data_IF_319960212361
#
_entry.id   IF_319960212361
#
_cell.length_a   1.000
_cell.length_b   1.000
_cell.length_c   1.000
_cell.angle_alpha   90.00
_cell.angle_beta   90.00
_cell.angle_gamma   90.00
#
_symmetry.space_group_name_H-M   'P 1'
#
loop_
_entity.id
_entity.type
_entity.pdbx_description
1 polymer ?
#
# COMPACT_ATOMS: atom_id res chain seq x y z
N UNK A 1 20.55 -5.06 76.55
CA UNK A 1 21.87 -5.59 76.27
C UNK A 1 21.61 -7.08 75.45
N UNK A 2 22.67 -6.87 74.31
CA UNK A 2 23.59 -8.25 74.33
C UNK A 2 22.24 -8.92 73.29
N UNK A 3 23.24 -9.18 71.94
CA UNK A 3 23.85 -10.20 71.32
C UNK A 3 24.58 -10.22 69.92
N UNK A 4 25.80 -11.00 70.17
CA UNK A 4 26.42 -10.98 69.12
C UNK A 4 26.38 -11.56 68.17
N UNK A 5 26.20 -11.24 67.06
CA UNK A 5 26.05 -12.83 65.51
C UNK A 5 27.66 -12.48 64.44
N UNK A 6 28.79 -13.51 64.50
CA UNK A 6 29.19 -13.77 63.41
C UNK A 6 29.90 -12.11 62.66
N UNK A 7 31.42 -12.21 63.27
CA UNK A 7 32.65 -11.75 62.58
C UNK A 7 32.68 -13.01 61.11
N UNK A 8 31.72 -12.88 60.00
CA UNK A 8 32.02 -13.48 59.49
C UNK A 8 33.29 -13.61 58.63
N UNK A 9 34.18 -15.05 58.31
CA UNK A 9 35.86 -14.70 58.45
C UNK A 9 36.11 -14.37 57.14
N UNK A 10 36.67 -13.51 56.48
CA UNK A 10 37.39 -13.34 55.12
C UNK A 10 37.59 -14.25 54.14
N UNK A 11 36.14 -13.91 53.05
CA UNK A 11 35.62 -14.79 51.72
C UNK A 11 36.81 -15.47 50.94
N UNK A 12 38.19 -14.78 51.33
CA UNK A 12 39.09 -15.45 50.19
C UNK A 12 40.67 -15.77 51.15
N UNK A 13 41.04 -15.31 51.99
CA UNK A 13 42.36 -16.00 53.35
C UNK A 13 41.70 -16.42 54.81
N UNK A 14 40.44 -16.34 55.09
CA UNK A 14 39.60 -17.25 56.31
C UNK A 14 40.41 -17.23 57.38
N UNK A 15 40.87 -16.47 57.59
CA UNK A 15 42.28 -16.20 58.76
C UNK A 15 42.16 -14.91 59.55
N UNK A 16 40.99 -14.31 58.71
CA UNK A 16 40.75 -12.43 59.47
C UNK A 16 39.44 -11.95 59.03
N UNK A 17 38.41 -11.58 60.43
CA UNK A 17 37.51 -11.21 60.29
C UNK A 17 36.95 -10.01 59.18
N UNK A 18 36.08 -10.43 58.57
CA UNK A 18 35.70 -9.51 57.26
C UNK A 18 35.39 -8.46 57.77
N UNK A 19 35.40 -7.10 57.62
CA UNK A 19 35.28 -6.00 58.22
C UNK A 19 34.92 -4.93 56.74
N UNK A 20 34.82 -5.47 55.74
CA UNK A 20 34.43 -4.71 54.34
C UNK A 20 33.22 -5.80 53.63
N UNK A 21 32.17 -5.60 53.47
CA UNK A 21 30.88 -6.25 53.16
C UNK A 21 30.74 -5.68 51.20
N UNK A 22 30.80 -6.44 50.19
CA UNK A 22 30.81 -6.11 48.76
C UNK A 22 29.42 -6.94 48.63
N UNK A 23 28.49 -5.29 48.31
CA UNK A 23 27.04 -5.80 48.13
C UNK A 23 26.95 -6.39 46.84
N UNK A 24 27.80 -6.64 45.69
CA UNK A 24 27.24 -7.16 44.69
C UNK A 24 27.56 -8.51 44.34
N UNK A 25 28.32 -9.47 45.24
CA UNK A 25 28.97 -10.53 45.54
C UNK A 25 28.29 -11.34 46.52
N UNK A 26 27.66 -10.12 47.87
CA UNK A 26 26.93 -10.88 49.39
C UNK A 26 28.49 -11.43 50.23
N UNK A 27 29.59 -10.95 49.67
CA UNK A 27 30.50 -11.37 50.59
C UNK A 27 31.70 -10.71 51.59
N UNK A 28 31.91 -11.27 52.72
CA UNK A 28 32.91 -10.39 53.49
C UNK A 28 34.41 -10.30 53.23
N UNK A 29 34.98 -9.11 53.42
CA UNK A 29 36.40 -9.73 53.35
C UNK A 29 37.02 -8.29 53.72
N UNK A 30 38.54 -9.14 54.50
CA UNK A 30 39.51 -7.97 55.30
C UNK A 30 40.05 -7.12 53.95
N UNK A 31 40.09 -6.17 54.73
CA UNK A 31 40.83 -4.60 54.17
C UNK A 31 41.70 -4.81 52.65
N UNK A 32 42.53 -5.98 52.86
CA UNK A 32 44.07 -6.54 52.04
C UNK A 32 43.21 -6.70 50.71
N UNK A 33 42.43 -7.95 51.12
CA UNK A 33 41.81 -8.82 49.90
C UNK A 33 40.61 -7.86 49.16
N UNK A 34 39.80 -7.25 50.15
CA UNK A 34 38.59 -6.17 49.82
C UNK A 34 39.34 -5.20 48.32
N UNK A 35 40.26 -4.61 48.73
CA UNK A 35 41.40 -3.52 47.49
C UNK A 35 41.00 -4.55 46.39
N UNK A 36 42.13 -5.84 46.47
CA UNK A 36 42.16 -6.70 45.29
C UNK A 36 40.69 -7.11 44.67
N UNK A 37 39.97 -7.49 45.74
CA UNK A 37 38.17 -7.52 44.85
C UNK A 37 38.03 -6.54 43.64
N UNK A 38 37.92 -5.44 44.63
CA UNK A 38 37.19 -4.36 43.81
C UNK A 38 38.39 -4.47 42.51
N UNK A 39 39.66 -4.48 42.90
CA UNK A 39 40.31 -4.28 41.59
C UNK A 39 40.07 -5.59 40.34
N UNK A 40 39.62 -6.55 40.74
CA UNK A 40 38.80 -7.53 39.96
C UNK A 40 37.39 -7.44 39.05
N UNK A 41 36.83 -6.69 40.37
CA UNK A 41 35.80 -6.47 39.54
C UNK A 41 35.69 -5.39 38.79
N UNK A 42 36.22 -4.75 38.87
CA UNK A 42 36.59 -3.36 37.46
C UNK A 42 37.59 -3.70 36.68
N UNK A 43 38.33 -4.97 35.90
CA UNK A 43 38.75 -5.80 35.24
C UNK A 43 37.69 -6.43 34.64
N UNK A 44 36.74 -7.27 35.58
CA UNK A 44 35.67 -7.52 34.87
C UNK A 44 34.64 -6.72 34.25
N UNK A 45 34.27 -6.04 35.02
CA UNK A 45 33.52 -4.59 34.20
C UNK A 45 33.80 -4.05 32.66
N UNK A 46 35.52 -4.15 33.00
CA UNK A 46 36.02 -3.18 31.69
C UNK A 46 35.78 -4.47 30.72
N UNK A 47 36.15 -5.61 31.00
CA UNK A 47 35.83 -6.47 29.58
C UNK A 47 34.67 -6.90 29.12
N UNK A 48 33.67 -6.98 30.37
CA UNK A 48 31.78 -6.78 29.92
C UNK A 48 31.82 -5.31 29.18
N UNK A 49 32.33 -4.59 28.87
CA UNK A 49 32.15 -3.36 28.53
C UNK A 49 32.54 -3.78 26.47
N UNK A 50 34.11 -4.09 26.58
CA UNK A 50 34.51 -4.58 25.58
C UNK A 50 33.91 -5.77 24.72
N UNK A 51 33.29 -6.77 25.63
CA UNK A 51 32.64 -7.10 25.15
C UNK A 51 31.20 -7.34 24.48
N UNK A 52 30.30 -6.33 25.60
CA UNK A 52 29.01 -5.84 24.67
C UNK A 52 29.40 -4.85 23.63
N UNK A 53 30.77 -4.04 23.50
CA UNK A 53 30.74 -3.42 22.16
C UNK A 53 31.34 -3.90 20.85
N UNK A 54 31.96 -5.27 20.78
CA UNK A 54 32.58 -5.93 20.18
C UNK A 54 31.18 -6.93 19.49
N UNK A 55 29.88 -7.00 20.47
CA UNK A 55 28.98 -7.53 20.18
C UNK A 55 28.11 -6.32 18.98
N UNK A 56 28.50 -5.31 19.72
CA UNK A 56 27.44 -4.44 19.03
C UNK A 56 28.10 -4.32 17.42
N UNK A 57 29.37 -4.13 17.68
CA UNK A 57 29.95 -3.78 16.35
C UNK A 57 29.46 -4.95 15.05
N UNK A 58 29.27 -6.11 15.67
CA UNK A 58 29.52 -7.09 14.62
C UNK A 58 28.21 -7.16 13.82
N UNK A 59 26.98 -6.69 14.99
CA UNK A 59 25.92 -6.30 14.78
C UNK A 59 25.58 -5.33 13.74
N UNK A 60 26.28 -3.97 14.31
CA UNK A 60 26.38 -2.75 13.06
C UNK A 60 27.10 -3.01 11.65
N UNK A 61 28.06 -4.18 11.73
CA UNK A 61 28.80 -4.53 10.59
C UNK A 61 27.94 -5.77 9.57
N UNK A 62 26.97 -6.21 10.60
CA UNK A 62 26.05 -7.05 9.73
C UNK A 62 25.21 -6.42 8.91
N UNK A 63 24.59 -5.07 9.58
CA UNK A 63 23.41 -4.12 9.42
C UNK A 63 24.22 -3.21 8.02
N UNK A 64 25.75 -2.89 7.57
CA UNK A 64 26.18 -2.42 6.98
C UNK A 64 26.69 -3.41 5.73
N UNK A 65 26.30 -4.70 5.57
CA UNK A 65 26.32 -5.44 4.31
C UNK A 65 25.11 -6.36 3.84
N UNK A 66 24.66 -5.29 3.31
CA UNK A 66 22.72 -5.62 2.51
C UNK A 66 22.41 -6.91 1.69
N UNK A 67 23.80 -7.78 1.38
CA UNK A 67 23.35 -9.16 1.02
C UNK A 67 23.24 -10.27 1.45
N UNK A 68 23.30 -10.39 3.06
CA UNK A 68 23.64 -11.21 3.75
C UNK A 68 22.32 -11.62 4.27
N UNK A 69 21.40 -10.70 4.72
CA UNK A 69 20.09 -10.31 5.42
C UNK A 69 18.80 -10.96 4.45
N UNK A 70 19.00 -12.21 4.64
CA UNK A 70 17.41 -13.44 4.48
C UNK A 70 16.82 -12.70 6.06
N UNK A 71 16.21 -11.84 6.27
CA UNK A 71 15.54 -11.32 7.72
C UNK A 71 13.88 -12.60 7.19
N UNK A 72 14.26 -13.74 7.98
CA UNK A 72 13.44 -15.21 8.12
C UNK A 72 12.41 -14.39 8.79
N UNK A 73 12.44 -13.26 9.48
CA UNK A 73 10.93 -11.91 10.07
C UNK A 73 10.49 -11.29 8.84
N UNK A 74 10.90 -10.52 8.07
CA UNK A 74 10.53 -9.87 6.52
C UNK A 74 9.91 -10.94 6.31
N UNK A 75 10.30 -12.20 5.79
CA UNK A 75 10.08 -13.77 4.66
C UNK A 75 8.39 -13.34 5.81
N UNK A 76 8.31 -13.80 6.83
CA UNK A 76 7.33 -14.30 7.64
C UNK A 76 6.53 -13.56 7.85
N UNK A 77 6.76 -12.08 7.49
CA UNK A 77 5.82 -10.82 7.71
C UNK A 77 5.10 -10.73 6.16
N UNK A 78 6.07 -10.70 4.96
CA UNK A 78 5.46 -10.89 3.41
C UNK A 78 4.42 -11.89 3.35
N UNK A 79 4.61 -13.12 4.15
CA UNK A 79 3.77 -14.89 3.81
C UNK A 79 2.93 -14.76 4.56
N UNK A 80 2.74 -13.96 5.21
CA UNK A 80 1.80 -13.54 6.83
C UNK A 80 0.79 -12.56 6.27
N UNK A 81 1.27 -11.15 5.15
CA UNK A 81 0.58 -10.47 4.14
C UNK A 81 -0.28 -11.29 3.28
N UNK A 82 0.78 -12.23 2.56
CA UNK A 82 0.12 -12.79 1.48
C UNK A 82 -0.92 -13.70 1.76
N UNK A 83 -0.86 -14.35 3.33
CA UNK A 83 -1.99 -15.51 3.66
C UNK A 83 -3.09 -14.68 4.30
N UNK A 84 -3.04 -13.50 4.50
CA UNK A 84 -3.93 -12.79 5.62
C UNK A 84 -4.76 -12.06 4.23
N UNK A 85 -4.26 -11.51 2.90
CA UNK A 85 -4.50 -11.18 1.73
C UNK A 85 -5.76 -11.76 0.47
N UNK A 86 -5.02 -13.22 0.60
CA UNK A 86 -5.56 -14.62 0.03
C UNK A 86 -7.16 -15.02 0.58
N UNK A 87 -7.12 -14.86 2.23
CA UNK A 87 -7.87 -15.15 3.09
C UNK A 87 -8.92 -14.32 3.14
N UNK A 88 -8.85 -13.17 2.58
CA UNK A 88 -9.87 -11.89 3.08
C UNK A 88 -10.20 -11.87 1.35
N UNK A 89 -9.28 -12.40 -0.20
CA UNK A 89 -9.86 -12.11 -1.52
C UNK A 89 -11.07 -13.43 -1.37
N UNK A 90 -10.34 -14.48 -0.89
CA UNK A 90 -11.38 -15.70 -0.61
C UNK A 90 -12.64 -15.69 0.26
N UNK A 91 -12.51 -15.00 0.92
CA UNK A 91 -13.91 -14.50 1.41
C UNK A 91 -15.06 -13.47 0.81
N UNK A 92 -14.51 -12.49 -0.11
CA UNK A 92 -14.98 -11.62 -0.69
C UNK A 92 -15.52 -12.84 -2.17
N UNK A 93 -14.59 -13.50 -2.40
CA UNK A 93 -14.75 -14.18 -3.91
C UNK A 93 -16.40 -15.08 -3.45
N UNK A 94 -16.27 -15.66 -1.93
CA UNK A 94 -17.00 -16.59 -2.02
C UNK A 94 -18.80 -15.85 -1.11
N UNK A 95 -18.38 -14.49 -0.48
CA UNK A 95 -19.64 -13.84 -0.88
C UNK A 95 -20.28 -13.73 -2.12
N UNK A 96 -19.24 -12.91 -2.98
CA UNK A 96 -20.29 -12.38 -4.62
C UNK A 96 -20.82 -14.06 -4.95
N UNK A 97 -19.94 -15.18 -4.72
CA UNK A 97 -20.72 -15.97 -5.59
C UNK A 97 -22.28 -16.50 -4.85
N UNK A 98 -22.40 -16.32 -3.16
CA UNK A 98 -23.42 -16.54 -2.55
C UNK A 98 -24.31 -16.19 -3.04
N UNK A 99 -24.16 -14.60 -3.33
CA UNK A 99 -25.17 -13.68 -3.87
C UNK A 99 -25.33 -13.09 -4.77
N UNK A 100 -24.60 -14.31 -5.99
CA UNK A 100 -25.00 -14.45 -7.30
C UNK A 100 -25.64 -15.60 -7.58
N UNK A 101 -25.60 -16.51 -6.32
CA UNK A 101 -26.98 -17.74 -6.52
C UNK A 101 -27.96 -17.97 -5.94
N UNK A 102 -28.18 -16.57 -4.51
CA UNK A 102 -29.41 -15.78 -4.54
C UNK A 102 -30.15 -15.43 -5.32
N UNK A 103 -29.32 -14.45 -6.16
CA UNK A 103 -29.57 -14.02 -7.25
C UNK A 103 -30.91 -14.79 -8.04
N UNK A 104 -29.98 -15.76 -8.67
CA UNK A 104 -30.18 -16.48 -9.83
C UNK A 104 -31.63 -17.40 -9.29
N UNK A 105 -31.41 -17.95 -7.96
CA UNK A 105 -32.51 -18.43 -7.88
C UNK A 105 -34.03 -17.74 -7.72
N UNK A 106 -33.37 -16.60 -7.15
CA UNK A 106 -34.92 -15.69 -7.17
C UNK A 106 -35.20 -15.07 -8.93
N UNK A 107 -34.42 -14.99 -9.91
CA UNK A 107 -34.70 -14.84 -11.17
C UNK A 107 -35.11 -15.97 -11.65
N UNK A 108 -34.86 -17.23 -11.34
CA UNK A 108 -35.46 -18.23 -11.76
C UNK A 108 -36.54 -18.57 -11.58
N UNK A 109 -37.28 -18.23 -10.07
CA UNK A 109 -38.90 -18.34 -9.48
C UNK A 109 -39.23 -17.45 -10.13
N UNK A 110 -39.06 -15.86 -10.31
CA UNK A 110 -39.73 -14.98 -11.06
C UNK A 110 -39.91 -14.99 -12.71
N UNK A 111 -39.05 -16.01 -13.29
CA UNK A 111 -39.31 -16.13 -14.63
C UNK A 111 -40.43 -17.07 -14.92
N UNK A 112 -40.18 -18.29 -13.68
CA UNK A 112 -41.28 -19.32 -13.38
C UNK A 112 -42.98 -18.41 -13.44
N UNK A 113 -43.01 -17.93 -12.65
CA UNK A 113 -44.24 -16.67 -12.81
C UNK A 113 -44.38 -16.31 -13.43
N UNK A 114 -43.20 -15.04 -14.75
CA UNK A 114 -43.59 -14.68 -16.03
C UNK A 114 -44.41 -15.84 -17.01
N UNK A 115 -43.55 -17.12 -17.00
CA UNK A 115 -43.94 -17.87 -17.89
C UNK A 115 -45.28 -18.61 -17.72
N UNK A 116 -45.85 -18.61 -16.32
CA UNK A 116 -47.15 -19.33 -15.76
C UNK A 116 -48.19 -18.20 -16.31
N UNK A 117 -48.01 -16.93 -15.96
CA UNK A 117 -49.13 -15.82 -16.83
C UNK A 117 -49.14 -15.94 -17.96
N UNK A 118 -47.67 -16.18 -18.97
CA UNK A 118 -47.57 -16.02 -20.24
C UNK A 118 -48.66 -17.45 -21.09
N UNK A 119 -48.74 -18.15 -20.35
CA UNK A 119 -49.62 -19.76 -20.38
C UNK A 119 -51.05 -19.01 -20.10
N UNK A 120 -51.64 -18.57 -19.38
CA UNK A 120 -52.61 -18.49 -18.75
C UNK A 120 -53.35 -17.29 -19.85
N UNK A 121 -52.43 -16.61 -20.19
CA UNK A 121 -52.74 -15.44 -21.30
C UNK A 121 -53.00 -16.29 -22.62
N UNK A 122 -51.86 -17.30 -23.21
CA UNK A 122 -52.52 -17.72 -24.10
C UNK A 122 -53.53 -19.01 -24.09
N UNK A 123 -54.10 -19.44 -22.87
CA UNK A 123 -55.18 -20.47 -22.83
C UNK A 123 -56.62 -19.70 -22.60
N UNK A 124 -56.35 -18.27 -22.77
CA UNK A 124 -57.97 -17.78 -22.38
C UNK A 124 -57.96 -16.72 -23.86
N UNK A 125 -56.94 -16.42 -24.77
CA UNK A 125 -57.35 -16.50 -26.21
C UNK A 125 -57.45 -17.25 -26.97
N UNK A 126 -56.81 -18.58 -26.74
CA UNK A 126 -57.54 -19.59 -27.75
C UNK A 126 -59.00 -20.39 -27.42
N UNK A 127 -59.65 -19.38 -26.47
CA UNK A 127 -60.87 -19.70 -25.74
C UNK A 127 -61.85 -18.45 -26.31
N UNK A 128 -61.34 -17.55 -26.99
CA UNK A 128 -62.18 -16.32 -27.37
C UNK A 128 -63.04 -15.62 -25.84
N UNK A 129 -62.90 -15.78 -24.55
CA UNK A 129 -63.20 -15.83 -23.54
C UNK A 129 -62.50 -14.42 -22.49
N UNK A 130 -61.68 -13.58 -23.48
CA UNK A 130 -60.91 -12.61 -22.50
C UNK A 130 -61.56 -11.39 -21.61
N UNK A 131 -62.07 -11.60 -20.63
CA UNK A 131 -62.82 -10.43 -20.32
C UNK A 131 -62.18 -9.57 -19.55
N UNK A 132 -62.90 -8.14 -19.13
CA UNK A 132 -62.05 -6.92 -18.27
C UNK A 132 -61.51 -7.74 -17.10
N UNK A 133 -62.47 -8.74 -16.43
CA UNK A 133 -62.10 -9.30 -15.07
C UNK A 133 -60.74 -9.78 -15.11
N UNK A 134 -60.30 -10.43 -16.04
CA UNK A 134 -58.88 -11.62 -16.54
C UNK A 134 -57.87 -10.68 -16.38
N UNK A 135 -58.11 -9.36 -17.28
CA UNK A 135 -57.26 -8.15 -17.89
C UNK A 135 -56.65 -7.78 -15.90
N UNK A 136 -57.48 -7.53 -15.19
CA UNK A 136 -57.51 -6.96 -14.18
C UNK A 136 -56.80 -8.01 -12.69
N UNK A 137 -57.29 -9.39 -12.51
CA UNK A 137 -56.65 -10.36 -12.64
C UNK A 137 -55.16 -10.67 -12.91
N UNK A 138 -54.67 -10.63 -13.89
CA UNK A 138 -53.40 -10.50 -14.26
C UNK A 138 -52.80 -9.17 -14.06
N UNK A 139 -53.19 -8.13 -14.15
CA UNK A 139 -52.55 -6.60 -13.54
C UNK A 139 -52.10 -6.72 -12.22
N UNK A 140 -53.15 -7.67 -11.48
CA UNK A 140 -52.31 -7.43 -9.99
C UNK A 140 -51.17 -8.80 -9.85
N UNK A 141 -51.62 -9.77 -10.27
CA UNK A 141 -50.19 -10.60 -10.39
C UNK A 141 -48.85 -10.04 -10.86
N UNK A 142 -48.88 -9.19 -11.80
CA UNK A 142 -47.92 -8.21 -12.00
C UNK A 142 -47.15 -7.19 -11.46
N UNK A 143 -48.13 -6.73 -10.46
CA UNK A 143 -47.73 -5.63 -9.31
C UNK A 143 -47.54 -6.51 -8.25
N UNK A 144 -47.79 -7.55 -8.24
CA UNK A 144 -47.18 -8.58 -6.93
C UNK A 144 -45.45 -8.50 -7.40
N UNK A 145 -45.46 -9.20 -8.47
CA UNK A 145 -43.92 -9.52 -8.63
C UNK A 145 -43.17 -8.18 -8.85
N UNK A 146 -43.46 -7.41 -9.05
CA UNK A 146 -43.15 -6.07 -9.38
C UNK A 146 -42.60 -5.49 -7.73
N UNK A 147 -43.39 -5.71 -6.55
CA UNK A 147 -43.46 -5.10 -5.37
C UNK A 147 -41.69 -6.55 -4.52
N UNK A 148 -41.77 -7.31 -5.54
CA UNK A 148 -40.95 -8.38 -4.95
C UNK A 148 -39.71 -7.84 -5.25
N UNK A 149 -39.81 -7.49 -6.78
CA UNK A 149 -38.60 -7.17 -7.50
C UNK A 149 -37.80 -5.27 -6.82
N UNK A 150 -38.79 -4.84 -6.22
CA UNK A 150 -38.66 -3.39 -5.56
C UNK A 150 -37.67 -3.49 -4.41
N UNK A 151 -38.19 -4.38 -3.34
CA UNK A 151 -37.68 -4.82 -2.15
C UNK A 151 -36.17 -5.54 -1.98
N UNK A 152 -36.10 -5.50 -3.03
CA UNK A 152 -34.20 -6.27 -3.55
C UNK A 152 -33.13 -5.57 -2.84
N UNK A 153 -32.99 -4.38 -3.08
CA UNK A 153 -32.42 -3.19 -3.36
C UNK A 153 -31.41 -2.78 -2.00
N UNK A 154 -32.09 -3.05 -0.89
CA UNK A 154 -31.53 -2.23 0.41
C UNK A 154 -31.26 -3.44 1.21
N UNK A 155 -32.36 -4.58 1.69
CA UNK A 155 -32.07 -4.80 2.83
C UNK A 155 -31.43 -6.58 2.87
N UNK A 156 -31.17 -7.18 1.58
CA UNK A 156 -30.26 -8.32 1.44
C UNK A 156 -29.04 -7.87 1.39
N UNK A 157 -28.49 -6.52 0.89
CA UNK A 157 -27.20 -6.03 0.85
C UNK A 157 -26.54 -6.97 2.27
N UNK A 158 -27.69 -5.91 3.21
CA UNK A 158 -27.13 -6.01 4.40
C UNK A 158 -26.71 -7.24 5.36
N UNK A 159 -28.13 -8.03 4.82
CA UNK A 159 -27.59 -9.50 5.34
C UNK A 159 -26.30 -10.77 5.20
N UNK A 160 -25.71 -9.77 3.71
CA UNK A 160 -24.97 -10.21 3.27
C UNK A 160 -23.50 -10.17 3.80
N UNK A 161 -23.44 -8.54 3.99
CA UNK A 161 -22.62 -8.01 4.90
C UNK A 161 -22.05 -8.38 5.95
N UNK A 162 -23.41 -8.79 6.94
CA UNK A 162 -23.65 -9.10 8.37
C UNK A 162 -22.84 -10.31 8.78
N UNK A 163 -23.29 -11.12 7.43
CA UNK A 163 -22.78 -12.80 7.92
C UNK A 163 -21.14 -12.76 7.45
N UNK A 164 -20.74 -12.01 6.58
CA UNK A 164 -18.76 -12.16 6.06
C UNK A 164 -18.77 -11.99 7.92
N UNK A 165 -19.12 -10.44 8.66
CA UNK A 165 -18.57 -10.45 9.72
C UNK A 165 -18.82 -11.58 10.48
N UNK A 166 -19.74 -12.01 10.94
CA UNK A 166 -19.58 -12.99 11.50
C UNK A 166 -18.50 -14.47 11.66
N UNK A 167 -17.78 -14.80 10.67
CA UNK A 167 -17.14 -15.81 10.00
C UNK A 167 -15.69 -15.56 9.99
N UNK A 168 -15.75 -14.40 10.41
CA UNK A 168 -13.92 -13.74 10.53
C UNK A 168 -13.57 -13.82 12.10
N UNK A 169 -13.04 -14.81 12.71
CA UNK A 169 -12.43 -14.92 13.84
C UNK A 169 -11.34 -14.60 14.21
N UNK A 170 -11.53 -12.87 14.58
CA UNK A 170 -10.67 -12.44 14.79
C UNK A 170 -9.18 -13.06 15.76
N UNK A 171 -10.54 -13.47 16.85
CA UNK A 171 -9.42 -14.24 18.10
C UNK A 171 -8.65 -15.28 17.97
N UNK A 172 -9.37 -16.09 16.92
CA UNK A 172 -8.10 -17.05 16.46
C UNK A 172 -6.88 -16.52 15.65
N UNK A 173 -7.04 -15.37 15.10
CA UNK A 173 -5.92 -14.93 14.39
C UNK A 173 -5.00 -14.46 15.44
N UNK A 174 -5.04 -13.91 16.17
CA UNK A 174 -3.83 -13.63 17.20
C UNK A 174 -3.38 -14.70 17.97
N UNK A 175 -4.32 -15.99 18.01
CA UNK A 175 -3.42 -17.06 18.71
C UNK A 175 -2.80 -18.03 18.30
N UNK A 176 -2.52 -18.10 17.05
CA UNK A 176 -1.79 -18.75 16.08
C UNK A 176 -0.50 -18.46 16.66
N UNK A 177 0.40 -18.27 17.99
CA UNK A 177 1.56 -18.64 18.49
C UNK A 177 1.92 -19.89 19.44
N UNK A 178 2.84 -20.49 19.10
CA UNK A 178 3.15 -21.33 20.40
C UNK A 178 4.25 -22.44 19.75
N UNK A 179 5.60 -22.33 19.25
CA UNK A 179 6.30 -23.03 19.21
C UNK A 179 7.88 -22.44 19.85
N UNK A 180 7.80 -20.86 20.09
CA UNK A 180 9.06 -20.43 20.78
C UNK A 180 8.72 -19.80 21.83
N UNK A 181 9.06 -20.04 23.07
CA UNK A 181 8.62 -19.37 23.92
C UNK A 181 8.97 -17.87 24.31
N UNK A 182 8.03 -16.72 23.45
CA UNK A 182 9.29 -14.91 23.58
C UNK A 182 8.33 -14.98 25.57
N UNK A 183 9.74 -15.26 25.95
CA UNK A 183 9.81 -15.42 27.73
C UNK A 183 9.18 -13.63 27.82
N UNK A 184 8.04 -13.41 28.60
CA UNK A 184 7.13 -12.28 29.05
C UNK A 184 7.78 -11.16 29.53
N UNK A 185 7.88 -10.62 28.64
CA UNK A 185 8.44 -9.42 28.87
C UNK A 185 6.83 -8.76 28.97
N UNK A 186 6.61 -8.73 29.73
CA UNK A 186 4.98 -7.74 30.47
C UNK A 186 5.89 -6.97 31.50
N UNK A 187 6.66 -5.76 30.65
CA UNK A 187 7.33 -4.84 31.01
C UNK A 187 7.27 -3.32 30.00
N UNK A 188 5.83 -3.25 29.91
CA UNK A 188 5.65 -1.73 28.83
C UNK A 188 7.05 -2.00 27.95
N UNK A 189 7.48 -1.93 26.95
CA UNK A 189 7.71 -1.59 25.40
C UNK A 189 6.34 -0.75 25.50
N UNK A 190 6.87 0.66 25.83
CA UNK A 190 5.96 1.41 25.36
C UNK A 190 6.02 1.19 23.64
N UNK A 191 5.11 0.62 23.06
CA UNK A 191 4.82 0.85 21.62
C UNK A 191 4.94 2.23 21.36
N UNK A 192 6.94 2.91 20.81
CA UNK A 192 7.02 3.99 20.90
C UNK A 192 6.52 4.04 19.02
N UNK A 193 5.15 3.78 18.58
CA UNK A 193 4.82 4.12 16.80
C UNK A 193 5.12 5.65 17.28
N UNK A 194 6.38 6.10 17.28
CA UNK A 194 6.93 6.83 16.54
C UNK A 194 7.27 6.62 15.23
N UNK A 195 6.61 6.37 14.27
CA UNK A 195 6.26 6.81 13.25
C UNK A 195 6.12 8.71 13.49
N UNK A 196 7.29 9.27 13.96
CA UNK A 196 7.24 10.56 14.03
C UNK A 196 8.43 10.34 12.83
N UNK A 197 8.07 11.12 11.67
CA UNK A 197 8.60 11.32 10.28
C UNK A 197 10.03 11.86 10.78
N UNK A 198 10.90 11.15 10.95
CA UNK A 198 11.75 11.67 10.92
C UNK A 198 12.02 13.06 10.59
N UNK A 199 12.05 13.96 11.16
CA UNK A 199 11.85 15.93 10.98
C UNK A 199 12.82 16.12 10.24
N UNK A 200 14.22 15.40 9.48
CA UNK A 200 14.79 15.79 8.51
C UNK A 200 14.48 15.11 7.46
N UNK A 201 13.77 15.48 7.03
CA UNK A 201 13.69 15.22 5.03
C UNK A 201 15.14 15.67 4.52
N UNK A 202 15.52 14.54 3.96
CA UNK A 202 17.24 14.53 3.19
C UNK A 202 16.14 14.51 1.81
N UNK A 203 17.29 15.91 0.90
CA UNK A 203 17.29 15.79 -0.56
C UNK A 203 17.72 14.37 -1.20
N UNK A 204 17.25 13.92 -1.96
CA UNK A 204 17.48 12.39 -2.72
C UNK A 204 17.87 12.95 -4.34
N UNK A 205 16.95 13.88 -4.38
CA UNK A 205 17.56 14.46 -6.53
C UNK A 205 17.48 15.83 -5.92
N UNK A 206 18.47 16.44 -7.13
CA UNK A 206 18.54 18.03 -7.37
C UNK A 206 18.52 18.96 -6.88
N UNK A 207 19.31 18.60 -5.27
CA UNK A 207 20.20 19.14 -4.12
C UNK A 207 21.27 20.42 -4.81
N UNK A 208 21.26 20.58 -6.12
CA UNK A 208 22.47 21.35 -6.11
C UNK A 208 22.06 22.80 -6.69
N UNK A 209 20.70 22.95 -6.51
CA UNK A 209 19.81 24.54 -6.92
C UNK A 209 19.29 24.34 -8.54
N UNK A 210 19.10 24.98 -8.82
CA UNK A 210 17.83 24.96 -10.02
C UNK A 210 18.54 25.01 -11.27
N UNK A 211 18.32 24.79 -12.43
CA UNK A 211 18.94 24.48 -13.11
C UNK A 211 19.49 23.48 -14.21
N UNK A 212 19.93 23.12 -15.13
CA UNK A 212 19.91 22.15 -16.46
C UNK A 212 20.51 21.10 -16.21
N UNK A 213 22.01 21.46 -15.58
CA UNK A 213 22.93 20.16 -15.17
C UNK A 213 21.97 19.14 -14.50
N UNK A 214 23.23 17.78 -15.05
CA UNK A 214 22.30 16.83 -14.17
C UNK A 214 22.24 16.47 -13.09
N UNK A 215 23.17 17.54 -11.91
CA UNK A 215 22.55 17.10 -10.60
C UNK A 215 21.84 18.17 -9.99
N UNK A 216 21.14 19.03 -11.43
CA UNK A 216 20.02 20.15 -10.79
C UNK A 216 18.68 19.58 -11.38
N UNK A 217 17.81 20.85 -11.37
CA UNK A 217 16.36 20.05 -11.65
C UNK A 217 15.89 21.61 -11.83
N UNK A 218 14.90 22.06 -12.40
CA UNK A 218 14.59 22.91 -12.89
C UNK A 218 12.64 22.81 -12.60
N UNK A 219 12.01 23.35 -11.98
CA UNK A 219 10.49 23.20 -11.83
C UNK A 219 9.97 21.79 -11.84
N UNK A 220 10.63 20.78 -11.38
CA UNK A 220 9.98 19.18 -11.35
C UNK A 220 8.88 18.53 -10.87
N UNK A 221 7.74 18.51 -11.35
CA UNK A 221 6.31 18.33 -10.87
C UNK A 221 5.54 16.97 -10.89
N UNK A 222 6.21 16.08 -11.71
CA UNK A 222 5.62 14.59 -11.31
C UNK A 222 6.85 13.61 -11.19
N UNK A 223 6.45 12.44 -10.25
CA UNK A 223 7.60 11.60 -10.05
C UNK A 223 6.78 9.91 -9.89
N UNK A 224 7.95 9.24 -10.09
CA UNK A 224 7.83 7.76 -9.88
C UNK A 224 9.23 6.72 -9.19
N UNK A 225 8.72 5.75 -8.89
CA UNK A 225 9.34 5.14 -8.10
C UNK A 225 9.61 3.76 -8.59
N UNK A 226 10.74 3.17 -9.03
CA UNK A 226 10.54 1.93 -8.91
C UNK A 226 10.94 0.90 -7.92
N UNK A 227 11.30 -0.69 -8.10
CA UNK A 227 10.98 -1.50 -6.94
C UNK A 227 13.05 -1.85 -6.32
N UNK A 228 13.80 -0.74 -7.18
CA UNK A 228 15.02 -1.10 -6.89
C UNK A 228 15.18 0.82 -6.29
N UNK A 229 14.35 1.30 -5.90
CA UNK A 229 14.15 2.87 -5.63
C UNK A 229 15.11 3.58 -6.00
N UNK A 230 14.72 3.68 -7.55
CA UNK A 230 14.93 4.37 -8.51
C UNK A 230 13.61 5.67 -8.63
N UNK A 231 14.17 6.88 -8.95
CA UNK A 231 13.43 7.63 -8.95
C UNK A 231 13.35 8.17 -10.30
N UNK A 232 12.24 8.45 -10.62
CA UNK A 232 12.11 8.87 -12.25
C UNK A 232 11.12 10.52 -12.02
N UNK A 233 12.13 11.01 -12.51
CA UNK A 233 11.37 12.54 -12.31
C UNK A 233 10.95 13.10 -13.46
N UNK A 234 9.74 13.74 -13.41
CA UNK A 234 9.65 14.47 -14.90
C UNK A 234 9.91 16.78 -14.22
N UNK A 235 11.43 16.85 -15.11
CA UNK A 235 11.93 17.86 -15.15
C UNK A 235 11.28 18.76 -16.08
N UNK A 236 10.69 19.34 -15.60
CA UNK A 236 9.55 20.51 -16.39
C UNK A 236 10.14 21.26 -17.25
N UNK A 237 10.86 22.23 -16.50
CA UNK A 237 11.60 23.56 -17.23
C UNK A 237 12.59 23.09 -18.31
N UNK A 238 13.16 21.70 -18.01
CA UNK A 238 14.53 21.36 -18.77
C UNK A 238 13.94 19.98 -19.71
N UNK A 239 12.75 19.73 -19.91
CA UNK A 239 11.83 19.27 -20.84
C UNK A 239 12.53 17.85 -21.39
N UNK A 240 12.78 16.87 -19.72
CA UNK A 240 13.29 15.66 -19.83
C UNK A 240 12.63 14.89 -18.43
N UNK A 241 12.92 13.47 -18.59
CA UNK A 241 12.96 12.86 -17.69
C UNK A 241 14.44 12.25 -17.04
N UNK A 242 14.51 12.73 -16.13
CA UNK A 242 15.32 12.22 -15.49
C UNK A 242 15.57 10.94 -14.61
N UNK A 243 16.40 9.85 -14.48
CA UNK A 243 16.31 8.92 -13.42
C UNK A 243 17.24 9.03 -12.52
N UNK A 244 17.33 8.96 -11.18
CA UNK A 244 18.01 9.01 -10.09
C UNK A 244 17.77 7.83 -8.99
N UNK A 245 19.46 7.09 -9.05
CA UNK A 245 19.15 5.42 -8.15
C UNK A 245 19.25 6.29 -6.95
N UNK A 246 19.25 5.09 -6.31
CA UNK A 246 19.11 4.90 -4.56
C UNK A 246 20.47 5.88 -4.28
N UNK A 247 20.41 6.30 -3.78
CA UNK A 247 21.80 7.17 -2.65
C UNK A 247 23.07 7.69 -4.05
N UNK A 248 22.46 7.90 -5.01
CA UNK A 248 23.11 8.73 -6.38
C UNK A 248 23.28 9.97 -6.04
N UNK A 249 24.30 10.87 -6.20
CA UNK A 249 24.36 12.74 -5.99
C UNK A 249 24.20 13.01 -7.07
N UNK A 250 24.14 12.32 -8.79
CA UNK A 250 23.49 13.01 -9.90
C UNK A 250 22.46 11.61 -10.74
N UNK A 251 21.70 12.98 -11.66
CA UNK A 251 20.87 12.06 -11.93
C UNK A 251 21.47 11.32 -13.22
N UNK A 252 20.61 10.65 -14.62
CA UNK A 252 20.62 10.44 -15.91
C UNK A 252 19.69 10.79 -16.34
N UNK A 253 20.05 11.38 -17.53
CA UNK A 253 18.53 11.70 -18.90
C UNK A 253 18.04 10.37 -19.42
N UNK A 254 16.99 9.78 -19.40
CA UNK A 254 16.51 9.00 -19.64
C UNK A 254 15.37 9.14 -20.85
N UNK A 255 14.78 10.70 -20.66
CA UNK A 255 14.20 10.76 -21.87
C UNK A 255 14.59 12.14 -22.27
N UNK A 256 14.48 12.79 -23.36
CA UNK A 256 13.99 14.27 -23.84
C UNK A 256 15.78 14.84 -23.17
N UNK A 257 15.62 16.40 -22.96
CA UNK A 257 16.93 17.02 -22.38
C UNK A 257 17.81 17.43 -23.49
N UNK A 258 17.57 17.58 -25.05
CA UNK A 258 18.70 18.14 -26.17
C UNK A 258 17.66 19.35 -26.59
N UNK A 259 16.43 19.39 -26.54
CA UNK A 259 15.85 20.75 -26.33
C UNK A 259 13.88 21.01 -26.04
N UNK A 260 13.49 21.72 -25.99
CA UNK A 260 11.43 21.71 -26.27
C UNK A 260 11.89 21.43 -28.05
N UNK A 261 11.06 20.24 -27.87
CA UNK A 261 9.84 20.23 -28.72
C UNK A 261 8.91 18.69 -29.46
N UNK A 262 8.71 18.60 -30.46
CA UNK A 262 7.91 17.31 -30.48
C UNK A 262 7.97 16.08 -31.44
N UNK A 263 9.42 16.46 -31.98
CA UNK A 263 10.11 14.98 -32.43
C UNK A 263 10.70 13.82 -31.76
N UNK A 264 10.42 12.71 -32.57
CA UNK A 264 10.94 11.76 -31.89
C UNK A 264 12.56 11.90 -30.94
N UNK A 265 11.96 11.67 -29.36
CA UNK A 265 12.94 11.99 -28.16
C UNK A 265 12.97 13.56 -27.96
N UNK A 266 12.25 14.34 -28.33
CA UNK A 266 12.07 15.27 -27.72
C UNK A 266 10.94 15.43 -27.21
N UNK A 267 10.81 15.94 -25.71
CA UNK A 267 9.59 16.26 -24.86
C UNK A 267 9.47 17.88 -25.08
N UNK A 268 8.52 17.91 -24.44
CA UNK A 268 8.09 19.69 -23.87
C UNK A 268 7.17 19.69 -22.75
N UNK A 269 7.52 20.08 -21.94
CA UNK A 269 7.16 20.65 -20.53
C UNK A 269 6.48 19.16 -20.15
N UNK A 270 6.90 18.00 -19.83
CA UNK A 270 6.78 17.07 -19.53
C UNK A 270 6.51 17.05 -17.73
N UNK A 271 4.90 16.31 -17.95
CA UNK A 271 4.15 17.09 -16.21
C UNK A 271 4.57 15.68 -15.61
N UNK A 272 4.44 14.21 -15.79
CA UNK A 272 4.18 13.14 -15.15
C UNK A 272 5.24 12.18 -15.60
N UNK A 273 5.51 11.24 -14.54
CA UNK A 273 5.89 9.90 -15.23
C UNK A 273 5.64 8.87 -14.33
N UNK A 274 5.25 7.38 -14.74
CA UNK A 274 5.23 6.08 -14.14
C UNK A 274 5.62 4.92 -15.19
N UNK A 275 6.09 4.22 -14.49
CA UNK A 275 6.44 2.94 -14.46
C UNK A 275 5.40 1.91 -15.54
N UNK A 276 6.05 1.83 -16.98
CA UNK A 276 5.27 0.95 -17.52
C UNK A 276 5.64 -0.59 -17.43
N UNK A 277 4.97 -1.50 -16.91
CA UNK A 277 5.14 -2.75 -15.77
C UNK A 277 5.28 -3.74 -17.11
N UNK A 278 4.44 -3.33 -18.06
CA UNK A 278 3.86 -4.39 -19.46
C UNK A 278 5.00 -4.12 -20.74
N UNK A 279 6.22 -3.27 -20.73
CA UNK A 279 6.91 -2.76 -21.66
C UNK A 279 8.50 -2.86 -20.81
N UNK A 280 8.23 -2.34 -19.24
CA UNK A 280 9.24 -2.43 -18.94
C UNK A 280 9.51 -1.49 -19.28
N UNK A 281 8.93 -0.20 -19.52
CA UNK A 281 9.85 1.43 -19.66
C UNK A 281 8.73 2.62 -19.35
N UNK A 282 8.76 3.39 -19.55
CA UNK A 282 7.89 4.64 -19.07
C UNK A 282 6.44 4.71 -19.62
N UNK A 283 5.82 5.72 -18.85
CA UNK A 283 4.69 6.14 -20.18
C UNK A 283 5.15 7.53 -18.75
N UNK A 284 5.14 8.54 -20.24
CA UNK A 284 5.17 10.20 -20.18
C UNK A 284 4.46 10.81 -20.17
N UNK A 285 3.75 11.85 -19.08
CA UNK A 285 2.96 12.97 -20.06
C UNK A 285 3.51 13.89 -20.58
N UNK A 286 3.47 14.16 -22.06
CA UNK A 286 4.27 15.24 -22.40
C UNK A 286 3.25 16.13 -23.07
N UNK A 287 3.07 16.92 -21.97
CA UNK A 287 1.53 18.30 -21.70
C UNK A 287 2.20 19.19 -22.84
N UNK A 288 3.10 19.91 -23.13
CA UNK A 288 3.27 20.70 -24.19
C UNK A 288 2.64 20.68 -25.36
N UNK A 289 3.08 19.00 -26.12
CA UNK A 289 2.91 18.23 -26.94
C UNK A 289 1.16 17.95 -26.91
N UNK A 290 0.85 18.22 -25.47
CA UNK A 290 -0.66 16.95 -26.03
C UNK A 290 -1.03 15.80 -25.70
N UNK A 291 0.48 14.91 -25.55
CA UNK A 291 0.08 13.41 -25.83
C UNK A 291 0.80 12.77 -24.46
N UNK A 292 0.39 11.51 -24.71
CA UNK A 292 1.01 10.43 -23.64
C UNK A 292 1.79 9.75 -24.26
N UNK A 293 2.70 9.63 -23.94
CA UNK A 293 3.68 8.73 -24.64
C UNK A 293 4.51 7.30 -24.11
N UNK A 294 4.32 6.17 -24.64
CA UNK A 294 4.77 5.24 -24.37
C UNK A 294 6.47 5.51 -24.73
N UNK A 295 7.33 4.85 -23.98
CA UNK A 295 8.94 5.47 -23.65
C UNK A 295 10.00 4.26 -23.44
N UNK A 296 10.70 3.81 -24.66
CA UNK A 296 12.29 3.09 -23.92
C UNK A 296 13.33 3.61 -25.00
N UNK A 297 14.31 2.74 -24.77
CA UNK A 297 15.57 3.56 -25.04
C UNK A 297 15.17 3.23 -26.94
N UNK A 298 14.90 1.63 -27.22
CA UNK A 298 14.45 1.21 -28.45
C UNK A 298 13.47 1.73 -29.26
N UNK A 299 12.11 1.93 -28.23
CA UNK A 299 10.61 1.68 -29.02
C UNK A 299 10.37 3.46 -28.08
N UNK A 300 9.60 4.78 -29.18
CA UNK A 300 8.37 5.59 -28.94
C UNK A 300 7.37 5.43 -29.40
N UNK A 301 6.50 5.44 -28.77
CA UNK A 301 4.93 5.13 -29.10
C UNK A 301 4.12 6.22 -28.53
N UNK A 302 3.07 6.84 -29.33
CA UNK A 302 2.35 7.83 -28.84
C UNK A 302 0.95 7.19 -28.46
N UNK A 303 0.99 6.84 -27.35
CA UNK A 303 -0.29 5.73 -26.81
C UNK A 303 -1.55 6.80 -26.86
N UNK A 304 -1.36 7.95 -26.31
CA UNK A 304 -3.14 9.18 -26.40
C UNK A 304 -2.56 10.26 -26.98
N UNK A 305 -3.34 10.95 -27.78
CA UNK A 305 -3.19 11.92 -28.33
C UNK A 305 -4.65 12.88 -28.30
N UNK A 306 -3.81 14.59 -28.41
CA UNK A 306 -4.98 15.86 -28.61
C UNK A 306 -5.71 15.70 -26.56
N UNK A 307 -4.83 15.03 -25.64
CA UNK A 307 -5.05 15.44 -24.30
C UNK A 307 -3.87 16.17 -23.31
N UNK A 308 -4.52 16.64 -22.22
CA UNK A 308 -3.93 18.03 -21.75
C UNK A 308 -3.48 17.18 -20.46
N UNK A 309 -2.46 16.23 -20.46
CA UNK A 309 -2.54 15.67 -19.24
C UNK A 309 -1.84 15.67 -18.48
N UNK A 310 -1.72 15.98 -17.06
CA UNK A 310 -0.97 16.81 -15.95
C UNK A 310 -0.75 15.78 -14.95
N UNK A 311 -1.56 14.73 -14.56
CA UNK A 311 -1.35 13.73 -14.20
C UNK A 311 -1.88 12.07 -15.11
N UNK A 312 -1.06 11.18 -14.50
CA UNK A 312 -1.36 9.84 -14.91
C UNK A 312 -1.12 9.19 -14.23
N UNK A 313 -2.08 7.83 -14.06
CA UNK A 313 -1.83 6.40 -13.46
C UNK A 313 -2.13 5.50 -14.46
N UNK A 314 -1.88 4.41 -13.60
CA UNK A 314 -2.25 2.89 -14.63
C UNK A 314 -2.97 1.86 -13.22
N UNK A 315 -4.18 1.30 -13.30
CA UNK A 315 -4.50 0.38 -12.69
C UNK A 315 -3.86 -0.98 -12.72
N UNK A 316 -3.87 -2.10 -12.26
CA UNK A 316 -3.38 -3.13 -11.82
C UNK A 316 -4.32 -4.43 -12.95
N UNK A 317 -5.04 -3.82 -13.98
CA UNK A 317 -5.63 -4.62 -15.40
C UNK A 317 -5.18 -3.87 -16.05
N UNK A 318 -4.39 -2.55 -16.14
CA UNK A 318 -3.24 -2.04 -17.82
C UNK A 318 -4.52 -0.61 -18.15
N UNK A 319 -5.84 -0.10 -17.42
CA UNK A 319 -6.25 0.65 -17.77
C UNK A 319 -5.41 2.31 -17.41
N UNK A 320 -4.98 3.10 -18.36
CA UNK A 320 -4.77 4.53 -17.94
C UNK A 320 -5.84 5.66 -17.98
N UNK A 321 -5.02 6.14 -16.66
CA UNK A 321 -6.24 7.25 -15.73
C UNK A 321 -5.43 8.80 -16.35
N UNK A 322 -6.47 9.41 -16.53
CA UNK A 322 -5.93 10.88 -16.90
C UNK A 322 -6.13 12.12 -16.36
N UNK A 323 -5.81 12.66 -15.99
CA UNK A 323 -6.29 13.86 -15.33
C UNK A 323 -6.10 15.38 -17.01
N UNK A 324 -6.80 15.32 -17.61
CA UNK A 324 -6.68 16.02 -18.75
C UNK A 324 -7.50 17.45 -17.95
N UNK A 325 -6.62 18.47 -17.68
CA UNK A 325 -6.27 19.76 -16.99
C UNK A 325 -7.15 20.79 -17.93
N UNK A 326 -6.78 20.73 -19.48
CA UNK A 326 -7.57 21.53 -20.22
C UNK A 326 -8.88 21.45 -20.29
N UNK A 327 -9.14 20.12 -20.05
CA UNK A 327 -10.99 19.80 -20.87
C UNK A 327 -11.59 19.63 -18.86
N UNK A 328 -10.94 19.90 -17.85
CA UNK A 328 -11.52 19.74 -16.88
C UNK A 328 -11.83 18.61 -16.22
N UNK A 329 -11.31 17.20 -16.08
CA UNK A 329 -12.34 15.83 -16.87
C UNK A 329 -11.18 14.71 -16.39
N UNK A 330 -11.26 13.64 -15.71
CA UNK A 330 -10.73 12.61 -15.35
C UNK A 330 -11.13 11.08 -16.71
N UNK A 331 -9.83 11.14 -17.25
CA UNK A 331 -10.06 9.72 -18.63
C UNK A 331 -10.01 8.60 -18.53
N UNK A 332 -10.07 7.80 -17.99
CA UNK A 332 -9.66 6.17 -18.68
C UNK A 332 -9.94 5.96 -19.89
N UNK A 333 -8.84 5.34 -20.45
CA UNK A 333 -8.31 5.05 -21.58
C UNK A 333 -7.96 3.18 -21.39
N UNK A 334 -8.36 2.50 -22.08
CA UNK A 334 -7.78 0.89 -22.64
C UNK A 334 -6.79 0.73 -23.45
N UNK A 335 -5.64 0.34 -23.50
CA UNK A 335 -4.64 0.15 -24.68
C UNK A 335 -5.00 0.23 -25.84
N UNK A 336 -5.01 1.30 -27.03
CA UNK A 336 -5.40 0.93 -28.39
C UNK A 336 -6.82 2.24 -28.03
N UNK A 337 -7.06 2.49 -27.05
CA UNK A 337 -8.03 3.51 -27.50
C UNK A 337 -8.28 4.76 -27.56
N UNK A 338 -8.91 6.19 -28.61
CA UNK A 338 -8.51 7.25 -29.02
C UNK A 338 -9.56 8.21 -27.93
N UNK A 339 -10.34 7.45 -27.65
CA UNK A 339 -11.47 8.58 -26.82
C UNK A 339 -11.67 8.51 -25.51
N UNK A 340 -11.08 7.85 -24.86
CA UNK A 340 -11.22 7.45 -23.12
C UNK A 340 -12.73 7.61 -22.72
N UNK A 341 -13.38 7.00 -21.91
CA UNK A 341 -14.24 7.26 -21.09
C UNK A 341 -13.96 7.98 -20.08
N UNK A 342 -14.74 9.33 -19.65
CA UNK A 342 -14.99 10.17 -18.63
C UNK A 342 -15.27 9.46 -17.30
N UNK A 343 -14.35 9.35 -16.63
CA UNK A 343 -15.07 8.84 -15.23
C UNK A 343 -14.93 9.79 -14.05
N UNK A 344 -14.48 10.83 -14.16
CA UNK A 344 -15.05 11.97 -13.12
C UNK A 344 -14.73 13.11 -13.90
N UNK A 345 -15.42 14.39 -13.39
CA UNK A 345 -15.77 15.91 -14.49
C UNK A 345 -16.73 15.76 -15.43
N UNK A 346 -16.27 16.78 -16.69
CA UNK A 346 -16.66 16.81 -17.57
C UNK A 346 -17.82 17.47 -17.73
N UNK A 347 -18.60 18.00 -16.87
CA UNK A 347 -19.16 19.19 -16.83
C UNK A 347 -18.46 20.49 -16.60
N UNK A 348 -17.84 21.13 -17.40
CA UNK A 348 -17.38 22.13 -17.32
C UNK A 348 -16.68 22.42 -16.01
N UNK A 349 -15.76 23.83 -15.64
CA UNK A 349 -15.46 24.34 -14.46
C UNK A 349 -16.26 24.41 -13.10
N UNK A 350 -15.82 24.06 -12.24
CA UNK A 350 -16.72 24.13 -11.29
C UNK A 350 -16.62 23.33 -9.90
N UNK A 351 -17.11 23.76 -8.72
CA UNK A 351 -17.05 22.67 -7.71
C UNK A 351 -18.41 22.15 -7.71
N UNK A 352 -19.17 21.95 -8.43
CA UNK A 352 -20.15 20.47 -8.04
C UNK A 352 -20.04 19.14 -8.58
N UNK A 353 -20.51 18.40 -7.66
CA UNK A 353 -20.61 17.08 -7.42
C UNK A 353 -20.09 15.90 -9.04
N UNK A 354 -20.26 16.49 -9.50
CA UNK A 354 -19.86 16.15 -11.06
C UNK A 354 -19.13 16.90 -11.99
N UNK A 355 -18.28 18.37 -11.63
CA UNK A 355 -17.25 19.26 -11.99
C UNK A 355 -15.96 19.27 -11.70
N UNK A 356 -15.30 19.31 -12.32
CA UNK A 356 -13.97 19.30 -11.88
C UNK A 356 -13.01 20.72 -11.98
N UNK A 357 -12.12 20.94 -11.50
CA UNK A 357 -11.03 22.58 -12.27
C UNK A 357 -9.91 22.30 -11.59
N UNK A 358 -9.14 22.05 -13.57
CA UNK A 358 -7.65 21.63 -13.44
C UNK A 358 -7.38 20.80 -12.59
N UNK A 359 -8.16 19.64 -12.84
CA UNK A 359 -7.46 18.42 -12.11
C UNK A 359 -6.13 18.20 -12.63
N UNK A 360 -5.08 18.63 -11.39
CA UNK A 360 -3.60 18.01 -11.53
C UNK A 360 -3.15 16.71 -11.33
N UNK A 361 -3.98 15.66 -10.75
CA UNK A 361 -3.59 14.36 -10.06
C UNK A 361 -4.69 13.59 -10.26
N UNK A 362 -4.22 12.56 -10.58
CA UNK A 362 -5.58 11.15 -10.18
C UNK A 362 -4.50 9.93 -9.74
N UNK A 363 -4.94 8.97 -8.99
CA UNK A 363 -4.48 8.06 -8.56
C UNK A 363 -5.35 6.85 -8.49
N UNK A 364 -5.37 5.52 -8.79
CA UNK A 364 -6.07 4.34 -8.35
C UNK A 364 -6.01 3.62 -7.36
N UNK A 365 -6.48 3.39 -6.79
CA UNK A 365 -6.64 2.01 -5.18
C UNK A 365 -6.82 0.82 -6.34
N UNK A 366 -6.50 0.00 -5.06
CA UNK A 366 -6.69 -1.50 -5.04
C UNK A 366 -8.19 -1.93 -5.20
N UNK A 367 -9.13 -0.75 -5.42
CA UNK A 367 -10.37 -1.37 -5.33
C UNK A 367 -11.03 -0.61 -6.92
N UNK A 368 -10.57 -0.32 -7.93
CA UNK A 368 -9.85 0.89 -8.82
C UNK A 368 -11.02 1.51 -8.59
N UNK A 369 -10.68 2.56 -7.55
CA UNK A 369 -11.78 3.94 -7.45
C UNK A 369 -10.32 4.56 -7.63
N UNK A 370 -11.28 5.89 -8.34
CA UNK A 370 -10.69 7.12 -9.02
C UNK A 370 -10.89 8.05 -8.14
#
# INVERSE_FOLDING_TARGET
MAKVADSSLCSVCNKIPGRCFCVGCKKYFCSKDFKEHEKQLSIQFDNEIVRSHDELLDIIQRLENPDDLSYDLFDQIDQWKKITISKVKNAAARARHDLIELIDKRRTAVTKQLEAIAKEIRSHRDEENFLEDDIARLRTKLNEIQKVLEQFTRKDTKRAIIATNDQIDWDRIIHIQGKHKIASFAGNLPLNTNTKWIQNGVTIAGGSGDGSRINQLSYPVGLCIDEDQTIYIADYSNHRIVEWARGATMGRVVAGGSESGSRRGQFSYPTDVIIDKESNGLIISDYGNRRVVRWSRENEEVIISNVGCWGLTVDDVGLIYIADCDKHEIRRYQMGENQGTIVAGGNGVGSGLNQLNHPTCVFVDRDHSV
#
